data_IF_804875725478
#
_entry.id   IF_804875725478
#
_cell.length_a   1.000
_cell.length_b   1.000
_cell.length_c   1.000
_cell.angle_alpha   90.00
_cell.angle_beta   90.00
_cell.angle_gamma   90.00
#
_symmetry.space_group_name_H-M   'P 1'
#
loop_
_entity.id
_entity.type
_entity.pdbx_description
1 polymer ?
#
# COMPACT_ATOMS: atom_id res chain seq x y z
N UNK A 1 -8.77 -8.81 -34.49
CA UNK A 1 -9.27 -8.35 -32.94
C UNK A 1 -9.76 -9.47 -32.44
N UNK A 2 -9.15 -9.99 -31.10
CA UNK A 2 -9.29 -11.40 -30.75
C UNK A 2 -10.84 -11.11 -29.50
N UNK A 3 -11.92 -11.90 -30.53
CA UNK A 3 -13.01 -12.15 -29.46
C UNK A 3 -13.24 -12.54 -28.16
N UNK A 4 -13.08 -12.06 -26.67
CA UNK A 4 -12.78 -11.91 -25.59
C UNK A 4 -14.26 -13.10 -25.49
N UNK A 5 -13.67 -14.48 -24.94
CA UNK A 5 -14.91 -15.72 -25.09
C UNK A 5 -14.92 -15.59 -23.39
N UNK A 6 -16.66 -15.26 -23.71
CA UNK A 6 -17.29 -15.18 -22.43
C UNK A 6 -17.39 -16.20 -21.50
N UNK A 7 -16.65 -16.40 -20.29
CA UNK A 7 -16.58 -17.04 -19.48
C UNK A 7 -17.92 -17.59 -18.96
N UNK A 8 -18.42 -19.25 -18.78
CA UNK A 8 -18.90 -19.65 -18.38
C UNK A 8 -19.49 -19.71 -17.05
N UNK A 9 -20.64 -19.72 -16.90
CA UNK A 9 -21.25 -19.35 -15.26
C UNK A 9 -20.92 -20.66 -14.39
N UNK A 10 -20.29 -20.64 -13.39
CA UNK A 10 -20.28 -21.50 -12.70
C UNK A 10 -21.11 -22.19 -11.85
N UNK A 11 -21.30 -23.71 -11.82
CA UNK A 11 -22.52 -24.41 -11.34
C UNK A 11 -22.68 -24.02 -9.60
N UNK A 12 -23.93 -24.23 -9.56
CA UNK A 12 -24.23 -24.20 -7.63
C UNK A 12 -23.26 -24.86 -6.76
N UNK A 13 -22.53 -25.66 -7.42
CA UNK A 13 -21.66 -26.62 -6.39
C UNK A 13 -20.54 -26.72 -6.54
N UNK A 14 -19.76 -25.72 -7.92
CA UNK A 14 -19.05 -25.06 -7.87
C UNK A 14 -18.89 -24.00 -7.33
N UNK A 15 -19.63 -23.43 -6.73
CA UNK A 15 -19.75 -21.57 -5.99
C UNK A 15 -19.59 -22.23 -4.36
N UNK A 16 -20.33 -23.45 -4.16
CA UNK A 16 -20.27 -23.96 -2.70
C UNK A 16 -18.83 -24.44 -2.07
N UNK A 17 -17.94 -25.36 -3.38
CA UNK A 17 -16.64 -25.80 -3.05
C UNK A 17 -15.69 -24.62 -2.73
N UNK A 18 -16.15 -23.41 -3.70
CA UNK A 18 -15.09 -22.60 -3.81
C UNK A 18 -15.57 -21.78 -2.76
N UNK A 19 -16.26 -21.48 -1.80
CA UNK A 19 -16.77 -20.28 -0.47
C UNK A 19 -15.92 -21.76 0.77
N UNK A 20 -15.77 -22.92 0.68
CA UNK A 20 -15.28 -23.73 1.48
C UNK A 20 -13.73 -23.77 1.45
N UNK A 21 -13.55 -23.85 0.40
CA UNK A 21 -11.90 -23.66 -0.04
C UNK A 21 -11.41 -22.24 0.04
N UNK A 22 -12.15 -21.31 -0.17
CA UNK A 22 -11.92 -19.77 -0.23
C UNK A 22 -11.08 -18.88 1.02
N UNK A 23 -9.88 -18.72 1.10
CA UNK A 23 -9.41 -17.63 2.40
C UNK A 23 -10.60 -17.19 3.07
N UNK A 24 -10.30 -16.76 3.97
CA UNK A 24 -11.87 -16.18 5.17
C UNK A 24 -10.72 -15.00 5.42
N UNK A 25 -11.61 -13.52 4.89
CA UNK A 25 -11.32 -12.47 5.06
C UNK A 25 -10.42 -12.15 6.49
N UNK A 26 -9.64 -11.72 6.38
CA UNK A 26 -8.90 -10.82 7.89
C UNK A 26 -7.91 -12.29 8.30
N UNK A 27 -7.95 -13.40 8.12
CA UNK A 27 -7.23 -15.51 8.08
C UNK A 27 -6.04 -15.23 7.33
N UNK A 28 -5.02 -15.14 7.98
CA UNK A 28 -4.20 -15.58 6.77
C UNK A 28 -3.85 -17.61 6.68
N UNK A 29 -3.80 -18.22 5.67
CA UNK A 29 -3.95 -19.57 5.74
C UNK A 29 -2.43 -20.14 6.49
N UNK A 30 -1.68 -19.00 6.55
CA UNK A 30 -0.34 -19.13 7.55
C UNK A 30 -0.07 -18.52 8.00
N UNK A 31 -1.01 -18.34 9.82
CA UNK A 31 -1.10 -17.08 10.78
C UNK A 31 0.22 -17.43 11.36
N UNK A 32 0.95 -18.67 10.99
CA UNK A 32 2.90 -18.56 11.99
C UNK A 32 3.67 -18.17 10.74
N UNK A 33 3.46 -17.35 10.10
CA UNK A 33 4.02 -16.84 8.30
C UNK A 33 5.01 -18.07 8.40
N UNK A 34 6.33 -17.62 7.37
CA UNK A 34 7.41 -18.90 7.21
C UNK A 34 8.44 -18.60 8.15
N UNK A 35 8.17 -20.32 8.36
CA UNK A 35 9.31 -20.45 8.91
C UNK A 35 10.70 -20.54 9.21
N UNK A 36 11.52 -19.37 9.84
CA UNK A 36 12.60 -19.08 10.16
C UNK A 36 13.74 -20.55 9.90
N UNK A 37 14.29 -19.97 8.35
CA UNK A 37 15.65 -21.12 8.09
C UNK A 37 16.64 -21.02 9.63
N UNK A 38 16.90 -22.33 9.82
CA UNK A 38 17.80 -22.80 11.07
C UNK A 38 19.54 -21.54 10.62
N UNK A 39 19.79 -20.75 11.44
CA UNK A 39 21.59 -19.65 11.67
C UNK A 39 22.34 -20.93 10.61
N UNK A 40 22.53 -22.46 11.59
CA UNK A 40 23.77 -23.34 10.46
C UNK A 40 23.48 -23.18 8.94
N UNK A 41 22.43 -23.62 8.46
CA UNK A 41 22.32 -23.94 7.45
C UNK A 41 22.62 -22.18 6.41
N UNK A 42 21.99 -21.19 6.70
CA UNK A 42 22.17 -20.26 6.34
C UNK A 42 24.02 -19.62 6.47
N UNK A 43 24.43 -20.08 7.83
CA UNK A 43 25.57 -20.21 7.67
C UNK A 43 26.74 -20.97 6.35
N UNK A 44 26.00 -22.06 6.38
CA UNK A 44 26.42 -23.10 5.12
C UNK A 44 26.33 -22.70 4.17
N UNK A 45 25.33 -22.37 3.54
CA UNK A 45 25.44 -21.77 2.05
C UNK A 45 25.79 -20.18 2.05
N UNK A 46 26.24 -19.36 3.17
CA UNK A 46 27.45 -18.17 3.06
C UNK A 46 28.59 -18.86 2.65
N UNK A 47 29.51 -19.74 3.03
CA UNK A 47 30.46 -20.30 3.27
C UNK A 47 30.98 -21.02 1.85
N UNK A 48 29.50 -21.32 1.31
CA UNK A 48 29.92 -21.43 -0.13
C UNK A 48 29.79 -20.52 -1.96
N UNK A 49 29.70 -19.29 -0.93
CA UNK A 49 30.07 -18.13 -1.64
C UNK A 49 30.73 -18.56 -2.35
N UNK A 50 32.31 -18.64 -2.25
CA UNK A 50 33.46 -18.95 -3.49
C UNK A 50 33.05 -20.29 -4.31
N UNK A 51 32.83 -20.74 -4.35
CA UNK A 51 32.23 -22.03 -5.06
C UNK A 51 31.14 -21.91 -6.07
N UNK A 52 30.02 -21.27 -5.59
CA UNK A 52 29.40 -20.24 -6.23
C UNK A 52 29.64 -19.09 -7.25
N UNK A 53 30.41 -18.44 -6.68
CA UNK A 53 31.23 -17.29 -8.14
C UNK A 53 31.69 -18.61 -8.64
N UNK A 54 32.66 -19.52 -8.43
CA UNK A 54 33.40 -20.26 -9.20
C UNK A 54 32.81 -20.80 -10.33
N UNK A 55 31.76 -21.24 -10.33
CA UNK A 55 30.68 -22.14 -10.93
C UNK A 55 29.99 -21.14 -11.83
N UNK A 56 29.54 -20.00 -11.47
CA UNK A 56 29.28 -18.41 -12.42
C UNK A 56 30.22 -18.58 -13.31
N UNK A 57 31.58 -18.38 -13.06
CA UNK A 57 32.37 -18.46 -13.63
C UNK A 57 32.40 -19.31 -15.18
N UNK A 58 32.63 -20.79 -14.54
CA UNK A 58 32.96 -21.63 -15.41
C UNK A 58 31.52 -21.47 -15.95
N UNK A 59 29.93 -21.56 -15.82
CA UNK A 59 29.10 -21.49 -16.81
C UNK A 59 29.18 -19.99 -17.97
N UNK A 60 29.91 -19.11 -17.38
CA UNK A 60 30.00 -18.04 -18.37
C UNK A 60 30.89 -18.47 -19.67
N UNK A 61 32.27 -18.90 -18.86
CA UNK A 61 33.22 -19.44 -20.20
C UNK A 61 32.98 -20.65 -20.96
N UNK A 62 32.44 -21.64 -20.25
CA UNK A 62 32.14 -22.96 -20.71
C UNK A 62 30.76 -23.43 -21.11
N UNK A 63 30.05 -22.14 -20.96
CA UNK A 63 28.37 -22.72 -20.72
C UNK A 63 27.47 -23.06 -22.20
N UNK A 64 27.19 -24.19 -22.00
CA UNK A 64 26.62 -24.47 -23.56
C UNK A 64 25.73 -23.40 -24.56
N UNK A 65 24.70 -22.76 -23.54
CA UNK A 65 23.91 -21.66 -24.09
C UNK A 65 24.05 -20.75 -23.72
N UNK A 66 23.70 -19.64 -24.41
CA UNK A 66 24.49 -18.65 -24.43
C UNK A 66 23.35 -17.60 -23.32
N UNK A 67 22.04 -17.83 -23.24
CA UNK A 67 21.12 -17.75 -22.11
C UNK A 67 22.31 -17.60 -21.09
N UNK A 68 22.39 -18.92 -20.70
CA UNK A 68 23.01 -19.10 -19.68
C UNK A 68 24.37 -18.67 -19.26
N UNK A 69 25.11 -18.23 -20.04
CA UNK A 69 25.99 -17.31 -20.30
C UNK A 69 25.97 -15.95 -19.85
N UNK A 70 25.32 -14.91 -20.39
CA UNK A 70 24.58 -14.13 -19.96
C UNK A 70 23.58 -14.21 -18.66
N UNK A 71 23.01 -14.87 -18.41
CA UNK A 71 22.55 -14.69 -16.90
C UNK A 71 23.94 -15.00 -16.27
N UNK A 72 24.47 -16.05 -15.99
CA UNK A 72 25.62 -15.94 -15.22
C UNK A 72 26.30 -14.42 -14.92
N UNK A 73 27.00 -13.94 -16.19
CA UNK A 73 27.91 -12.63 -16.03
C UNK A 73 26.13 -11.90 -15.59
N UNK A 74 25.36 -11.41 -15.70
CA UNK A 74 24.57 -10.53 -15.04
C UNK A 74 24.52 -10.83 -13.36
N UNK A 75 24.27 -11.72 -13.02
CA UNK A 75 24.58 -12.33 -11.74
C UNK A 75 25.46 -12.10 -10.96
N UNK A 76 26.84 -12.15 -11.49
CA UNK A 76 28.19 -11.74 -11.32
C UNK A 76 28.10 -10.59 -11.01
N UNK A 77 27.84 -9.40 -12.23
CA UNK A 77 28.23 -7.55 -12.41
C UNK A 77 27.10 -7.67 -10.83
N UNK A 78 25.72 -8.03 -10.76
CA UNK A 78 24.53 -7.49 -9.99
C UNK A 78 25.23 -7.68 -8.73
N UNK A 79 26.02 -8.19 -8.33
CA UNK A 79 27.36 -8.69 -7.01
C UNK A 79 27.48 -8.25 -6.28
N UNK A 80 28.67 -7.52 -8.10
CA UNK A 80 30.01 -6.66 -7.69
C UNK A 80 29.26 -5.22 -7.21
N UNK A 81 28.43 -4.49 -8.38
CA UNK A 81 27.74 -3.62 -8.64
C UNK A 81 26.90 -3.22 -7.83
N UNK A 82 25.99 -4.31 -7.70
CA UNK A 82 24.33 -3.96 -7.35
C UNK A 82 23.53 -3.73 -8.22
N UNK A 83 22.42 -4.59 -8.18
CA UNK A 83 21.13 -4.62 -8.85
C UNK A 83 20.47 -3.41 -9.41
N UNK A 84 20.82 -2.49 -10.53
CA UNK A 84 19.78 -1.44 -10.55
C UNK A 84 18.13 -1.25 -9.56
N UNK A 85 18.14 0.16 -9.22
CA UNK A 85 17.41 0.56 -8.51
C UNK A 85 16.38 0.45 -9.35
N UNK A 86 14.91 -0.33 -8.75
CA UNK A 86 13.75 -0.46 -9.23
C UNK A 86 12.89 0.74 -8.74
N UNK A 87 12.32 0.74 -9.60
CA UNK A 87 11.73 2.12 -9.71
C UNK A 87 10.64 1.48 -9.55
N UNK A 88 9.48 1.95 -8.88
CA UNK A 88 8.17 1.01 -7.60
C UNK A 88 7.31 2.63 -8.19
N UNK A 89 6.39 2.58 -9.46
CA UNK A 89 5.16 3.24 -9.46
C UNK A 89 4.24 2.96 -8.54
N UNK A 90 3.75 3.66 -7.44
CA UNK A 90 2.59 3.91 -6.43
C UNK A 90 1.33 4.50 -7.08
N UNK A 91 0.59 4.00 -7.83
CA UNK A 91 -0.67 4.97 -7.91
C UNK A 91 -1.70 4.86 -6.91
N UNK A 92 -1.45 6.15 -6.04
CA UNK A 92 -2.52 5.66 -4.90
C UNK A 92 -3.75 6.45 -5.43
N UNK A 93 -4.66 5.61 -5.64
CA UNK A 93 -6.10 5.79 -5.95
C UNK A 93 -6.59 6.15 -4.47
N UNK A 94 -6.91 7.37 -4.49
CA UNK A 94 -7.71 8.07 -3.52
C UNK A 94 -9.32 8.60 -3.16
N UNK A 95 -9.76 7.18 -3.13
CA UNK A 95 -11.65 7.23 -3.49
C UNK A 95 -11.53 8.31 -2.16
N UNK A 96 -11.38 9.69 -2.93
CA UNK A 96 -12.25 10.57 -1.49
C UNK A 96 -13.69 10.02 -1.71
N UNK A 97 -13.61 9.37 -0.51
CA UNK A 97 -15.25 9.74 -0.63
C UNK A 97 -16.18 10.76 -0.37
N UNK A 98 -16.37 11.23 -1.29
CA UNK A 98 -17.09 12.69 -1.60
C UNK A 98 -18.53 12.48 -0.60
N UNK A 99 -19.57 11.43 -0.36
CA UNK A 99 -20.35 10.88 0.45
C UNK A 99 -20.33 11.85 2.08
N UNK A 100 -19.19 11.12 1.98
CA UNK A 100 -18.67 11.96 3.58
C UNK A 100 -19.00 12.88 3.67
N UNK A 101 -18.46 13.54 2.73
CA UNK A 101 -18.31 15.39 2.74
C UNK A 101 -19.55 16.03 2.35
N UNK A 102 -20.44 15.32 1.65
CA UNK A 102 -21.68 15.58 1.51
C UNK A 102 -22.59 15.72 2.79
N UNK A 103 -22.34 14.18 3.58
CA UNK A 103 -23.55 14.48 4.56
C UNK A 103 -22.86 15.42 5.86
N UNK A 104 -21.63 15.41 5.96
CA UNK A 104 -21.35 16.43 6.64
C UNK A 104 -21.51 17.97 6.60
N UNK A 105 -21.74 18.24 5.49
CA UNK A 105 -22.57 18.96 5.41
C UNK A 105 -23.52 19.37 5.56
N UNK A 106 -24.57 18.45 5.05
CA UNK A 106 -26.05 18.63 5.33
C UNK A 106 -26.19 18.36 7.27
N UNK A 107 -25.51 17.52 7.44
CA UNK A 107 -25.16 17.50 9.24
C UNK A 107 -25.36 19.05 9.52
N UNK A 108 -24.21 19.96 9.41
CA UNK A 108 -23.87 20.96 9.57
C UNK A 108 -25.39 22.33 8.88
N UNK A 109 -25.66 22.19 8.08
CA UNK A 109 -26.39 22.89 7.31
C UNK A 109 -28.01 22.41 8.92
N UNK A 110 -28.10 21.49 8.57
CA UNK A 110 -29.40 21.06 9.67
C UNK A 110 -29.21 21.30 11.11
N UNK A 111 -27.98 21.74 11.59
CA UNK A 111 -27.17 22.25 12.77
C UNK A 111 -27.64 23.57 13.02
N UNK A 112 -27.41 24.33 11.51
CA UNK A 112 -27.41 25.61 11.43
C UNK A 112 -28.85 26.07 11.71
N UNK A 113 -29.69 25.23 11.08
CA UNK A 113 -31.33 25.65 10.20
C UNK A 113 -31.51 25.47 12.23
N UNK A 114 -31.69 24.62 12.88
CA UNK A 114 -32.29 24.17 14.09
C UNK A 114 -31.23 25.31 15.28
N UNK A 115 -30.47 25.70 15.25
CA UNK A 115 -29.46 27.13 15.92
C UNK A 115 -30.51 28.58 15.86
N UNK A 116 -31.02 28.61 14.92
CA UNK A 116 -32.38 29.91 14.38
C UNK A 116 -31.56 31.15 14.78
N UNK A 117 -30.22 31.41 14.25
CA UNK A 117 -29.58 32.54 14.31
C UNK A 117 -30.69 33.24 13.41
N UNK A 118 -31.67 33.65 13.62
CA UNK A 118 -32.35 34.84 13.65
C UNK A 118 -31.28 36.11 13.42
N UNK A 119 -30.59 36.40 12.15
CA UNK A 119 -29.92 37.89 12.23
C UNK A 119 -30.46 39.31 13.00
N UNK A 120 -30.48 39.02 14.48
CA UNK A 120 -30.71 39.59 15.38
C UNK A 120 -29.53 40.70 15.57
N UNK A 121 -29.40 41.86 14.86
CA UNK A 121 -28.11 42.40 14.60
C UNK A 121 -27.84 42.66 16.27
N UNK A 122 -26.53 42.41 16.34
CA UNK A 122 -26.25 42.58 18.44
C UNK A 122 -25.56 43.83 18.31
N UNK A 123 -26.54 44.74 18.79
CA UNK A 123 -26.48 46.18 19.55
C UNK A 123 -25.72 46.12 20.23
N UNK A 124 -24.49 46.69 20.57
CA UNK A 124 -23.70 47.28 21.94
C UNK A 124 -23.80 48.22 22.33
N UNK A 125 -24.25 48.77 22.75
CA UNK A 125 -24.76 49.82 23.93
C UNK A 125 -23.20 50.41 24.36
N UNK A 126 -22.58 51.55 24.16
CA UNK A 126 -21.37 51.32 24.73
C UNK A 126 -21.70 53.10 25.58
N UNK A 127 -21.92 52.29 26.89
CA UNK A 127 -21.90 53.65 28.05
C UNK A 127 -20.67 54.27 28.39
N UNK A 128 -21.06 55.80 27.99
CA UNK A 128 -19.44 56.77 28.56
C UNK A 128 -19.20 56.79 29.97
N UNK A 129 -18.49 56.29 30.38
CA UNK A 129 -17.99 56.63 31.62
C UNK A 129 -17.51 58.30 31.58
N UNK A 130 -18.19 58.75 32.02
CA UNK A 130 -17.98 60.55 32.69
C UNK A 130 -16.70 60.75 33.34
N UNK A 131 -15.44 60.94 33.29
CA UNK A 131 -14.20 61.06 33.47
C UNK A 131 -14.42 61.60 35.22
N UNK A 132 -14.41 61.71 36.50
CA UNK A 132 -14.00 62.62 37.76
C UNK A 132 -13.34 63.56 37.29
N UNK A 133 -14.77 64.72 37.50
CA UNK A 133 -13.35 66.37 37.46
C UNK A 133 -12.15 65.88 38.93
N UNK A 134 -11.42 66.51 37.67
CA UNK A 134 -9.92 66.82 38.45
C UNK A 134 -9.64 68.15 39.04
N UNK A 135 -10.16 68.30 40.72
CA UNK A 135 -10.23 69.77 41.23
C UNK A 135 -8.83 70.41 41.05
N UNK A 136 -9.00 71.89 40.62
CA UNK A 136 -7.54 72.29 40.26
C UNK A 136 -7.18 72.88 41.92
#
# INVERSE_FOLDING_TARGET
MAEKKEKKPRTPAQIEAQKRNSFKKGQSGNPAGRTPVHPDVKEAFKALTFTARDTLFDVMVNGKNDASRVAAAVAALNRGWGAPTQAVEVDVTHKQDWSALLNALDAHTAAKTLVGIAEVPLVIEAELLEKPDDPN
#
